data_IF_946061427992
#
_entry.id   IF_946061427992
#
_cell.length_a   1.000
_cell.length_b   1.000
_cell.length_c   1.000
_cell.angle_alpha   90.00
_cell.angle_beta   90.00
_cell.angle_gamma   90.00
#
_symmetry.space_group_name_H-M   'P 1'
#
loop_
_entity.id
_entity.type
_entity.pdbx_description
1 polymer ?
#
# COMPACT_ATOMS: atom_id res chain seq x y z
N UNK A 1 -10.59 3.17 -4.24
CA UNK A 1 -10.95 4.21 -4.90
C UNK A 1 -9.54 4.86 -5.16
N UNK A 2 -8.98 5.60 -6.71
CA UNK A 2 -8.59 6.55 -6.21
C UNK A 2 -9.05 7.90 -6.47
N UNK A 3 -8.60 9.47 -5.55
CA UNK A 3 -8.91 9.91 -5.65
C UNK A 3 -8.53 11.20 -6.63
N UNK A 4 -8.69 11.98 -7.42
CA UNK A 4 -7.89 12.64 -8.46
C UNK A 4 -8.42 14.17 -7.69
N UNK A 5 -7.58 14.82 -7.08
CA UNK A 5 -7.24 16.15 -6.86
C UNK A 5 -6.85 17.29 -7.15
N UNK A 6 -6.36 16.91 -8.53
CA UNK A 6 -5.76 18.00 -9.71
C UNK A 6 -5.31 17.18 -10.49
N UNK A 7 -5.74 18.14 -11.58
CA UNK A 7 -5.12 17.33 -13.08
C UNK A 7 -3.83 17.46 -12.98
N UNK A 8 -3.06 16.48 -14.09
CA UNK A 8 -3.47 15.20 -13.93
C UNK A 8 -2.79 14.10 -12.16
N UNK A 9 -2.75 14.42 -11.28
CA UNK A 9 -2.63 13.96 -10.18
C UNK A 9 -3.72 12.67 -9.49
N UNK A 10 -3.52 12.03 -9.13
CA UNK A 10 -3.98 11.27 -7.90
C UNK A 10 -3.77 10.63 -6.75
N UNK A 11 -4.29 10.39 -5.59
CA UNK A 11 -3.97 9.38 -4.44
C UNK A 11 -4.92 8.61 -4.31
N UNK A 12 -3.89 7.98 -3.43
CA UNK A 12 -5.19 6.45 -3.08
C UNK A 12 -4.34 6.17 -1.90
N UNK A 13 -5.35 5.99 -0.59
CA UNK A 13 -5.10 5.35 0.31
C UNK A 13 -6.00 4.30 0.99
N UNK A 14 -5.11 3.12 0.97
CA UNK A 14 -5.95 1.82 1.12
C UNK A 14 -5.44 1.40 2.45
N UNK A 15 -6.23 0.59 3.52
CA UNK A 15 -5.68 -0.28 4.86
C UNK A 15 -6.59 -1.45 5.00
N UNK A 16 -6.06 -2.52 5.16
CA UNK A 16 -6.82 -3.50 5.62
C UNK A 16 -5.92 -4.03 7.01
N UNK A 17 -6.64 -4.77 7.88
CA UNK A 17 -6.54 -5.47 8.95
C UNK A 17 -6.67 -6.75 9.07
N UNK A 18 -6.58 -7.99 9.75
CA UNK A 18 -6.66 -9.32 9.93
C UNK A 18 -6.48 -9.50 11.25
N UNK A 19 -7.51 -9.83 12.44
CA UNK A 19 -7.17 -10.61 13.95
C UNK A 19 -7.17 -12.35 13.90
N UNK A 20 -6.83 -12.82 14.38
CA UNK A 20 -6.75 -14.27 14.56
C UNK A 20 -6.24 -14.52 15.88
N UNK A 21 -6.61 -16.23 16.24
CA UNK A 21 -6.25 -16.59 17.58
C UNK A 21 -4.99 -16.49 17.87
N UNK A 22 -3.94 -16.79 16.23
CA UNK A 22 -2.39 -16.53 15.86
C UNK A 22 -1.89 -15.26 15.83
N UNK A 23 -2.61 -14.36 15.87
CA UNK A 23 -1.78 -12.69 16.04
C UNK A 23 -2.60 -11.88 15.14
N UNK A 24 -2.23 -11.10 14.78
CA UNK A 24 -2.77 -9.88 14.03
C UNK A 24 -1.79 -9.30 12.88
N UNK A 25 -2.68 -9.12 11.83
CA UNK A 25 -1.50 -8.35 10.76
C UNK A 25 -2.56 -7.12 10.28
N UNK A 26 -1.57 -5.82 9.84
CA UNK A 26 -2.17 -4.55 9.67
C UNK A 26 -1.45 -3.59 8.16
N UNK A 27 -1.84 -3.71 7.15
CA UNK A 27 -1.72 -3.39 5.86
C UNK A 27 -2.17 -1.60 6.01
N UNK A 28 -1.36 -0.73 5.73
CA UNK A 28 -1.40 0.46 5.42
C UNK A 28 -1.03 0.73 3.72
N UNK A 29 -1.36 1.44 3.18
CA UNK A 29 -0.40 1.92 1.76
C UNK A 29 -1.06 3.23 1.69
N UNK A 30 -0.20 4.23 1.09
CA UNK A 30 -0.05 5.86 0.64
C UNK A 30 0.52 5.52 -0.49
N UNK A 31 -0.32 6.14 -1.27
CA UNK A 31 0.13 6.12 -3.30
C UNK A 31 0.06 7.57 -3.60
N UNK A 32 0.70 8.18 -4.41
CA UNK A 32 0.79 9.50 -5.14
C UNK A 32 1.16 8.79 -6.95
N UNK A 33 -0.03 9.58 -7.38
CA UNK A 33 0.05 9.18 -9.01
C UNK A 33 -0.11 10.32 -9.57
N UNK A 34 0.37 9.83 -10.76
CA UNK A 34 0.39 10.97 -11.91
C UNK A 34 0.17 10.55 -13.48
N UNK A 35 -1.35 10.59 -14.11
CA UNK A 35 -1.67 10.61 -15.58
C UNK A 35 -0.44 10.87 -16.46
N UNK A 36 0.63 10.21 -17.15
CA UNK A 36 1.46 10.47 -18.01
C UNK A 36 0.44 10.28 -20.05
N UNK A 37 0.22 11.15 -20.10
CA UNK A 37 -0.44 11.06 -21.38
C UNK A 37 -1.82 10.14 -21.09
N UNK A 38 -2.32 9.46 -22.45
CA UNK A 38 -3.68 9.03 -22.05
C UNK A 38 -3.65 7.42 -21.59
N UNK A 39 -2.61 7.13 -21.77
CA UNK A 39 -2.17 5.05 -21.54
C UNK A 39 -1.23 5.17 -20.37
N UNK A 40 -0.82 6.20 -19.72
CA UNK A 40 0.47 5.87 -18.59
C UNK A 40 0.43 6.48 -17.49
N UNK A 41 0.79 6.22 -16.28
CA UNK A 41 0.71 6.17 -15.16
C UNK A 41 2.36 6.39 -14.31
N UNK A 42 2.42 7.29 -13.85
CA UNK A 42 4.05 6.38 -12.96
C UNK A 42 3.36 6.77 -11.16
N UNK A 43 4.26 6.25 -10.80
CA UNK A 43 3.64 6.69 -9.35
C UNK A 43 4.83 6.18 -7.86
N UNK A 44 4.55 6.85 -6.78
CA UNK A 44 5.23 6.47 -5.88
C UNK A 44 4.41 5.81 -4.47
N UNK A 45 4.55 4.97 -3.88
CA UNK A 45 3.89 4.05 -3.56
C UNK A 45 4.59 3.83 -1.94
N UNK A 46 3.77 4.50 -0.67
CA UNK A 46 4.87 3.66 0.67
C UNK A 46 3.79 2.94 1.38
N UNK A 47 4.29 2.06 1.89
CA UNK A 47 3.75 0.57 2.55
C UNK A 47 4.33 0.20 3.95
N UNK A 48 3.29 0.24 4.88
CA UNK A 48 3.67 -0.33 6.21
C UNK A 48 3.08 -1.34 6.08
N UNK A 49 3.30 -2.74 6.47
CA UNK A 49 2.92 -4.12 6.72
C UNK A 49 3.33 -4.66 8.04
N UNK A 50 2.52 -4.36 9.00
CA UNK A 50 3.26 -4.69 10.30
C UNK A 50 2.39 -6.62 10.66
N UNK A 51 2.77 -7.26 11.07
CA UNK A 51 2.05 -8.23 11.12
C UNK A 51 3.06 -9.16 12.27
N UNK A 52 2.36 -10.29 13.06
CA UNK A 52 2.96 -11.42 14.35
C UNK A 52 1.99 -11.90 14.97
N UNK A 53 2.70 -12.49 15.75
CA UNK A 53 1.43 -13.26 16.78
C UNK A 53 2.38 -13.19 18.04
N UNK A 54 1.10 -13.08 19.28
CA UNK A 54 1.25 -13.04 20.43
C UNK A 54 0.05 -13.49 20.77
N UNK A 55 1.25 -15.00 21.86
CA UNK A 55 0.36 -16.19 22.34
C UNK A 55 1.16 -16.86 23.74
N UNK A 56 0.78 -17.38 24.42
CA UNK A 56 1.25 -18.43 25.76
C UNK A 56 3.03 -18.66 25.19
N UNK A 57 3.10 -19.21 23.73
CA UNK A 57 4.39 -20.13 23.49
C UNK A 57 5.35 -18.86 22.62
N UNK A 58 4.93 -18.11 22.01
CA UNK A 58 5.39 -17.24 21.05
C UNK A 58 5.28 -15.44 20.97
N UNK A 59 6.17 -14.91 21.68
CA UNK A 59 5.97 -13.55 20.62
C UNK A 59 6.99 -12.97 19.30
N UNK A 60 6.12 -12.84 18.45
CA UNK A 60 6.89 -12.23 17.01
C UNK A 60 6.20 -11.02 16.55
N UNK A 61 6.74 -10.18 16.49
CA UNK A 61 6.14 -9.17 15.37
C UNK A 61 7.50 -8.64 14.30
N UNK A 62 6.84 -8.12 12.99
CA UNK A 62 7.62 -8.32 11.80
C UNK A 62 6.83 -7.06 11.13
N UNK A 63 7.91 -5.48 11.24
CA UNK A 63 7.77 -4.16 10.68
C UNK A 63 8.23 -4.15 9.60
N UNK A 64 7.57 -4.22 8.31
CA UNK A 64 8.10 -3.74 7.13
C UNK A 64 7.55 -2.64 6.61
N UNK A 65 8.56 -1.45 5.84
CA UNK A 65 8.40 -0.17 5.92
C UNK A 65 8.75 0.01 4.79
N UNK A 66 8.21 0.14 3.54
CA UNK A 66 8.70 0.53 2.02
C UNK A 66 8.36 1.28 1.02
N UNK A 67 8.99 1.70 0.53
CA UNK A 67 8.27 2.54 -0.87
C UNK A 67 8.71 1.90 -1.73
N UNK A 68 8.00 2.31 -2.89
CA UNK A 68 8.28 1.62 -4.36
C UNK A 68 8.25 3.15 -5.20
N UNK A 69 8.65 2.94 -6.45
CA UNK A 69 8.56 4.09 -7.26
C UNK A 69 8.61 2.98 -8.63
N UNK A 70 7.67 3.27 -9.63
CA UNK A 70 7.00 2.30 -10.44
C UNK A 70 6.35 3.10 -11.86
N UNK A 71 6.19 2.19 -12.89
CA UNK A 71 4.96 3.11 -14.09
C UNK A 71 4.15 1.75 -14.74
N UNK A 72 2.89 2.60 -15.13
CA UNK A 72 2.09 1.44 -15.35
C UNK A 72 1.83 2.08 -16.76
N UNK A 73 1.88 0.67 -17.86
CA UNK A 73 1.49 1.12 -19.39
C UNK A 73 0.11 0.45 -19.87
N UNK A 74 -0.90 1.00 -19.93
CA UNK A 74 -1.94 -0.04 -20.69
C UNK A 74 -1.69 -0.07 -22.20
N UNK A 75 -1.28 -1.19 -22.70
CA UNK A 75 -1.48 -1.65 -23.99
C UNK A 75 -2.76 -2.13 -24.64
N UNK A 76 -2.93 -2.41 -25.64
CA UNK A 76 -4.33 -2.99 -26.38
C UNK A 76 -3.66 -4.02 -27.46
#
# INVERSE_FOLDING_TARGET
MDWRFAIPWSFRIAGNALVGSQGRAEDLLFALMRDVGSASKVFVRHRILEGGTDNDEVYTFSLFNYAVIGAEWRFW
#
